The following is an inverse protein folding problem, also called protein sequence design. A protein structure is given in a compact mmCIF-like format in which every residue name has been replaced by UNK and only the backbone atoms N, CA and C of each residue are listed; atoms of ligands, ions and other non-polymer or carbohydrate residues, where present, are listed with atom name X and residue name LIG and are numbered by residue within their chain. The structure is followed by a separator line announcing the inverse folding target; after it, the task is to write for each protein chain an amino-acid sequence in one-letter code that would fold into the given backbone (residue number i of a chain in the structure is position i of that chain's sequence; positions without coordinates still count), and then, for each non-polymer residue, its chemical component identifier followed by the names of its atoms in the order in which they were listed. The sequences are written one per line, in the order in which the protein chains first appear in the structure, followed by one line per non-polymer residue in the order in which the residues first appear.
data_IF_357202484916
#
_entry.id   IF_357202484916
#
_cell.length_a   1.000
_cell.length_b   1.000
_cell.length_c   1.000
_cell.angle_alpha   90.00
_cell.angle_beta   90.00
_cell.angle_gamma   90.00
#
_symmetry.space_group_name_H-M   'P 1'
#
loop_
_entity.id
_entity.type
_entity.pdbx_description
1 polymer ?
#
# COMPACT_ATOMS: atom_id res chain seq x y z
N UNK A 1 -44.50 41.82 -45.21
CA UNK A 1 -43.83 41.45 -43.53
C UNK A 1 -44.33 40.55 -42.99
N UNK A 2 -45.07 39.59 -43.39
CA UNK A 2 -45.12 38.29 -42.81
C UNK A 2 -44.15 37.59 -42.55
N UNK A 3 -43.14 37.49 -43.61
CA UNK A 3 -41.89 36.83 -44.38
C UNK A 3 -40.91 37.09 -43.34
N UNK A 4 -40.95 38.32 -43.23
CA UNK A 4 -39.74 39.27 -42.06
C UNK A 4 -40.02 38.64 -40.84
N UNK A 5 -41.19 38.44 -40.26
CA UNK A 5 -42.12 38.82 -38.73
C UNK A 5 -41.69 36.98 -38.46
N UNK A 6 -41.45 36.53 -39.35
CA UNK A 6 -41.29 34.81 -39.42
C UNK A 6 -39.81 34.63 -39.33
N UNK A 7 -38.88 35.39 -40.03
CA UNK A 7 -38.02 35.12 -40.29
C UNK A 7 -37.28 35.64 -38.75
N UNK A 8 -37.71 36.45 -38.22
CA UNK A 8 -37.16 37.08 -36.65
C UNK A 8 -37.57 36.06 -35.61
N UNK A 9 -39.05 35.53 -35.90
CA UNK A 9 -39.07 34.68 -34.97
C UNK A 9 -38.42 33.35 -35.01
N UNK A 10 -37.94 32.80 -36.40
CA UNK A 10 -36.75 31.51 -36.49
C UNK A 10 -35.55 32.08 -35.56
N UNK A 11 -35.05 33.53 -35.79
CA UNK A 11 -33.58 33.50 -35.53
C UNK A 11 -33.67 33.88 -33.83
N UNK A 12 -34.98 34.32 -33.32
CA UNK A 12 -35.26 34.35 -31.62
C UNK A 12 -35.41 32.44 -31.41
N UNK A 13 -36.15 31.75 -31.65
CA UNK A 13 -35.74 30.57 -31.58
C UNK A 13 -34.48 29.75 -31.82
N UNK A 14 -34.08 29.80 -32.95
CA UNK A 14 -32.26 29.72 -32.94
C UNK A 14 -31.63 30.25 -31.53
N UNK A 15 -31.54 31.08 -31.52
CA UNK A 15 -30.84 32.10 -30.46
C UNK A 15 -31.08 31.65 -28.89
N UNK A 16 -32.50 31.65 -28.69
CA UNK A 16 -32.99 30.70 -27.43
C UNK A 16 -32.42 28.95 -27.50
N UNK A 17 -32.60 28.46 -28.83
CA UNK A 17 -32.23 26.92 -28.44
C UNK A 17 -30.61 27.17 -27.66
N UNK A 18 -29.74 28.05 -28.49
CA UNK A 18 -28.06 27.97 -28.35
C UNK A 18 -27.78 28.34 -26.73
N UNK A 19 -28.72 29.02 -26.39
CA UNK A 19 -28.57 29.42 -24.76
C UNK A 19 -29.42 28.29 -24.16
N UNK A 20 -30.26 27.50 -24.38
CA UNK A 20 -30.91 26.48 -23.62
C UNK A 20 -29.67 25.55 -23.95
N UNK A 21 -29.28 25.15 -24.85
CA UNK A 21 -27.91 24.18 -24.93
C UNK A 21 -26.87 24.70 -24.15
N UNK A 22 -25.72 25.79 -23.53
CA UNK A 22 -25.27 26.33 -23.18
C UNK A 22 -25.69 25.98 -21.32
N UNK A 23 -27.16 26.43 -21.32
CA UNK A 23 -27.62 25.92 -19.75
C UNK A 23 -27.83 24.84 -19.19
N UNK A 24 -27.87 23.83 -20.12
CA UNK A 24 -28.49 21.96 -19.87
C UNK A 24 -26.87 21.65 -19.60
N UNK A 25 -25.86 21.72 -20.76
CA UNK A 25 -24.47 21.62 -20.44
C UNK A 25 -24.30 21.99 -18.72
N UNK A 26 -23.60 23.19 -18.17
CA UNK A 26 -23.81 23.95 -17.30
C UNK A 26 -24.60 23.33 -16.43
N UNK A 27 -25.66 22.95 -16.13
CA UNK A 27 -26.70 22.28 -15.52
C UNK A 27 -26.16 20.99 -15.18
N UNK A 28 -25.94 20.31 -16.36
CA UNK A 28 -25.16 18.73 -16.08
C UNK A 28 -24.13 18.69 -15.62
N UNK A 29 -22.83 19.81 -15.59
CA UNK A 29 -21.79 19.63 -14.76
C UNK A 29 -22.12 20.17 -13.66
N UNK A 30 -22.74 21.07 -13.05
CA UNK A 30 -23.25 21.69 -11.78
C UNK A 30 -23.89 20.12 -10.79
N UNK A 31 -24.75 19.53 -11.70
CA UNK A 31 -25.27 18.69 -10.95
C UNK A 31 -24.57 17.57 -10.67
N UNK A 32 -23.63 17.11 -11.41
CA UNK A 32 -22.73 16.07 -10.97
C UNK A 32 -21.58 16.44 -10.40
N UNK A 33 -21.50 17.75 -10.02
CA UNK A 33 -19.98 18.32 -9.46
C UNK A 33 -20.76 18.14 -7.98
N UNK A 34 -22.14 18.54 -7.76
CA UNK A 34 -23.23 18.16 -6.40
C UNK A 34 -22.94 17.14 -6.28
N UNK A 35 -23.34 15.86 -6.67
CA UNK A 35 -23.13 14.33 -6.45
C UNK A 35 -21.64 14.11 -5.77
N UNK A 36 -20.53 14.81 -6.64
CA UNK A 36 -19.72 14.10 -6.32
C UNK A 36 -19.04 15.11 -4.84
N UNK A 37 -19.53 16.24 -4.58
CA UNK A 37 -19.38 17.15 -3.28
C UNK A 37 -19.92 16.64 -2.39
N UNK A 38 -21.13 15.52 -2.24
CA UNK A 38 -21.32 14.45 -1.20
C UNK A 38 -20.57 13.62 -1.13
N UNK A 39 -19.69 13.21 -0.91
CA UNK A 39 -18.59 12.35 -0.66
C UNK A 39 -18.31 11.78 0.52
N UNK A 40 -18.15 10.30 0.43
CA UNK A 40 -17.97 9.52 1.86
C UNK A 40 -17.03 9.92 3.18
N UNK A 41 -17.95 11.17 4.23
CA UNK A 41 -17.03 11.50 5.11
C UNK A 41 -16.12 10.45 6.21
N UNK A 42 -16.53 9.46 6.17
CA UNK A 42 -16.02 8.29 6.94
C UNK A 42 -14.80 8.24 6.34
N UNK A 43 -14.33 7.71 4.87
CA UNK A 43 -13.92 7.64 4.34
C UNK A 43 -12.46 8.54 4.16
N UNK A 44 -13.10 10.13 4.17
CA UNK A 44 -12.24 11.17 4.16
C UNK A 44 -11.61 11.80 5.66
N UNK A 45 -12.64 11.45 6.41
CA UNK A 45 -11.96 12.03 8.21
C UNK A 45 -11.07 10.70 8.43
N UNK A 46 -10.80 9.58 8.23
CA UNK A 46 -10.06 8.36 8.29
C UNK A 46 -8.67 8.29 7.76
N UNK A 47 -8.90 8.35 6.50
CA UNK A 47 -8.66 7.94 5.12
C UNK A 47 -7.99 8.71 3.76
N UNK A 48 -8.54 9.91 3.76
CA UNK A 48 -8.41 11.10 2.94
C UNK A 48 -8.23 10.66 1.52
N UNK A 49 -9.53 9.48 1.77
CA UNK A 49 -9.97 8.98 -0.03
C UNK A 49 -11.13 9.51 -0.43
N UNK A 50 -11.48 10.37 -1.43
CA UNK A 50 -12.11 11.20 -1.69
C UNK A 50 -13.29 10.04 -2.95
N UNK A 51 -14.41 9.80 -2.63
CA UNK A 51 -14.99 8.52 -3.29
C UNK A 51 -16.65 9.13 -2.81
N UNK A 52 -17.47 8.77 -3.75
CA UNK A 52 -19.36 8.32 -3.89
C UNK A 52 -19.78 7.43 -4.01
N UNK A 53 -20.98 7.47 -3.42
CA UNK A 53 -22.12 5.90 -3.29
C UNK A 53 -22.36 5.91 -5.19
N UNK A 54 -21.83 4.77 -5.95
CA UNK A 54 -22.11 4.63 -7.18
C UNK A 54 -24.00 4.41 -7.03
N UNK A 55 -24.45 4.34 -5.95
CA UNK A 55 -26.32 3.65 -6.31
C UNK A 55 -26.94 4.63 -6.20
N UNK A 56 -26.19 5.87 -5.68
CA UNK A 56 -27.20 7.08 -5.65
C UNK A 56 -27.13 8.19 -6.86
N UNK A 57 -25.97 8.07 -7.71
CA UNK A 57 -25.28 9.06 -8.61
C UNK A 57 -26.59 9.48 -9.34
N UNK A 58 -27.45 8.65 -10.23
CA UNK A 58 -28.39 9.16 -11.81
C UNK A 58 -29.85 9.04 -10.54
N UNK A 59 -29.88 9.47 -9.49
CA UNK A 59 -30.88 9.62 -9.08
C UNK A 59 -30.52 10.60 -8.63
N UNK A 60 -29.71 11.46 -8.16
CA UNK A 60 -28.91 12.41 -7.46
C UNK A 60 -28.91 13.75 -8.75
N UNK A 61 -27.99 13.29 -9.55
CA UNK A 61 -27.94 13.79 -11.25
C UNK A 61 -29.29 14.55 -11.24
N UNK A 62 -30.44 13.61 -11.58
CA UNK A 62 -31.56 14.08 -12.13
C UNK A 62 -32.38 14.93 -11.07
N UNK A 63 -32.39 14.59 -9.70
CA UNK A 63 -32.52 15.82 -8.64
C UNK A 63 -32.13 17.17 -8.39
N UNK A 64 -30.70 17.03 -8.77
CA UNK A 64 -30.40 18.04 -8.75
C UNK A 64 -30.05 19.00 -9.75
N UNK A 65 -30.11 18.07 -11.48
CA UNK A 65 -30.66 18.69 -13.09
C UNK A 65 -32.00 19.64 -12.82
N UNK A 66 -33.16 19.10 -11.78
CA UNK A 66 -34.48 19.75 -12.34
C UNK A 66 -34.92 20.67 -11.14
N UNK A 67 -34.04 20.80 -9.99
CA UNK A 67 -34.18 21.41 -9.03
C UNK A 67 -33.77 22.90 -9.30
N UNK A 68 -32.34 23.23 -9.78
CA UNK A 68 -31.62 23.99 -10.14
C UNK A 68 -32.33 24.44 -11.42
N UNK A 69 -33.60 24.28 -11.76
CA UNK A 69 -34.41 24.65 -13.11
C UNK A 69 -35.76 25.27 -12.30
N UNK A 70 -35.78 24.64 -11.19
CA UNK A 70 -36.98 25.12 -10.88
C UNK A 70 -37.06 26.65 -10.09
N UNK A 71 -35.64 26.73 -8.81
CA UNK A 71 -35.54 27.81 -8.35
C UNK A 71 -34.92 29.22 -9.14
N UNK A 72 -34.65 29.12 -10.31
CA UNK A 72 -34.62 30.49 -10.93
C UNK A 72 -35.46 30.99 -11.72
N UNK A 73 -37.30 30.27 -11.46
CA UNK A 73 -37.82 30.87 -11.98
C UNK A 73 -39.18 31.71 -11.51
N UNK A 74 -38.44 32.68 -11.32
CA UNK A 74 -39.55 34.04 -10.62
C UNK A 74 -39.72 34.74 -11.80
N UNK A 75 -40.96 34.23 -12.66
CA UNK A 75 -40.95 35.33 -13.79
C UNK A 75 -41.54 34.46 -14.94
N UNK A 76 -41.49 35.28 -16.48
CA UNK A 76 -41.97 34.38 -17.70
C UNK A 76 -40.54 33.39 -17.38
N UNK A 77 -40.86 32.18 -17.65
CA UNK A 77 -39.44 31.16 -17.99
C UNK A 77 -39.74 30.98 -19.15
N UNK A 78 -38.42 31.93 -20.07
CA UNK A 78 -38.40 31.47 -21.59
C UNK A 78 -37.35 30.32 -21.77
N UNK A 79 -37.17 29.68 -20.87
CA UNK A 79 -35.98 28.43 -20.97
C UNK A 79 -36.82 27.26 -20.15
N UNK A 80 -38.04 26.98 -20.91
CA UNK A 80 -38.28 25.51 -20.54
C UNK A 80 -37.85 24.91 -20.72
N UNK A 81 -36.98 23.85 -20.15
CA UNK A 81 -36.90 22.68 -20.60
C UNK A 81 -36.45 21.95 -18.98
N UNK A 82 -36.48 20.40 -19.16
CA UNK A 82 -36.50 19.56 -18.05
C UNK A 82 -35.69 18.49 -18.30
N UNK A 83 -35.35 17.68 -16.91
CA UNK A 83 -34.68 16.15 -17.52
C UNK A 83 -35.74 15.65 -18.18
N UNK A 84 -35.28 14.82 -18.89
CA UNK A 84 -36.25 13.48 -19.10
C UNK A 84 -35.98 12.30 -18.92
N UNK A 85 -34.35 12.57 -19.24
CA UNK A 85 -33.76 10.54 -18.53
C UNK A 85 -32.47 11.26 -18.35
N UNK A 86 -31.68 10.15 -17.78
CA UNK A 86 -30.25 10.22 -17.47
C UNK A 86 -29.44 8.78 -17.50
N UNK A 87 -28.36 8.72 -18.08
CA UNK A 87 -27.75 7.54 -18.09
C UNK A 87 -26.13 7.92 -17.92
N UNK A 88 -25.93 6.71 -16.99
CA UNK A 88 -24.30 6.20 -16.38
C UNK A 88 -23.43 5.67 -17.43
N UNK A 89 -22.66 6.35 -18.32
CA UNK A 89 -21.87 5.65 -19.59
C UNK A 89 -20.38 5.31 -19.39
N UNK A 90 -20.32 5.49 -17.92
CA UNK A 90 -19.04 4.84 -17.22
C UNK A 90 -18.57 5.26 -15.94
N UNK A 91 -18.10 4.00 -14.88
CA UNK A 91 -17.65 5.15 -13.68
C UNK A 91 -16.40 4.03 -13.22
N UNK A 92 -15.45 4.52 -12.33
CA UNK A 92 -14.35 3.64 -12.13
C UNK A 92 -15.19 3.52 -10.27
N UNK A 93 -14.56 2.62 -9.83
CA UNK A 93 -14.84 1.76 -8.31
C UNK A 93 -13.48 2.34 -7.79
N UNK A 94 -13.11 2.14 -6.44
CA UNK A 94 -11.96 1.55 -5.70
C UNK A 94 -11.21 0.99 -6.07
N UNK A 95 -12.06 -0.22 -6.40
CA UNK A 95 -11.81 -2.03 -6.31
C UNK A 95 -11.30 -1.98 -7.59
N UNK A 96 -11.64 -1.36 -9.22
CA UNK A 96 -11.43 -1.09 -10.38
C UNK A 96 -9.98 -1.50 -10.95
N UNK A 97 -9.42 -2.46 -11.11
CA UNK A 97 -8.22 -2.80 -11.87
C UNK A 97 -7.44 -3.43 -10.63
N UNK A 98 -7.85 -4.33 -10.31
CA UNK A 98 -7.30 -5.20 -9.03
C UNK A 98 -6.96 -3.82 -7.63
N UNK A 99 -7.79 -2.98 -7.79
CA UNK A 99 -7.07 -1.75 -6.68
C UNK A 99 -6.41 -0.65 -7.14
N UNK A 100 -6.17 -0.57 -8.74
CA UNK A 100 -4.96 0.44 -9.25
C UNK A 100 -5.65 1.46 -9.23
N UNK A 101 -7.34 1.75 -8.91
CA UNK A 101 -8.41 3.09 -8.95
C UNK A 101 -7.94 3.53 -7.50
N UNK A 102 -8.22 2.18 -6.66
CA UNK A 102 -7.69 2.93 -5.43
C UNK A 102 -6.01 3.82 -4.99
N UNK A 103 -5.57 2.89 -5.65
CA UNK A 103 -3.46 3.62 -5.55
C UNK A 103 -3.74 4.60 -5.52
N UNK A 104 -4.36 4.94 -7.28
CA UNK A 104 -4.31 6.05 -7.91
C UNK A 104 -5.26 7.37 -6.85
N UNK A 105 -6.53 7.03 -6.57
CA UNK A 105 -7.04 8.03 -5.24
C UNK A 105 -5.62 8.45 -3.87
N UNK A 106 -5.27 7.51 -3.58
CA UNK A 106 -4.56 7.33 -2.93
C UNK A 106 -3.51 8.47 -3.14
N UNK A 107 -2.81 8.36 -3.71
CA UNK A 107 -1.90 9.06 -4.46
C UNK A 107 -1.93 10.31 -4.97
N UNK A 108 -2.76 10.18 -5.78
CA UNK A 108 -3.49 11.86 -5.99
C UNK A 108 -3.81 12.74 -4.12
N UNK A 109 -4.17 12.13 -3.18
CA UNK A 109 -3.98 13.07 -2.41
C UNK A 109 -2.96 13.31 -1.38
N UNK A 110 -1.62 12.17 -1.60
CA UNK A 110 -0.32 12.51 -1.00
C UNK A 110 0.13 13.54 -2.37
N UNK A 111 0.37 13.91 -3.67
CA UNK A 111 1.00 14.02 -4.18
C UNK A 111 0.83 15.90 -3.88
N UNK A 112 0.13 16.13 -3.39
CA UNK A 112 0.17 17.68 -2.69
C UNK A 112 0.70 17.94 -1.68
N UNK A 113 1.17 16.52 -0.67
CA UNK A 113 1.57 16.85 0.63
C UNK A 113 2.91 16.38 0.26
N UNK A 114 3.53 15.58 -0.39
CA UNK A 114 5.34 15.29 -0.44
C UNK A 114 5.79 15.33 -1.79
N UNK A 115 6.82 15.93 -1.33
CA UNK A 115 8.26 16.59 -2.08
C UNK A 115 8.28 15.01 -3.18
N UNK A 116 8.55 15.69 -4.49
CA UNK A 116 9.18 14.94 -5.63
C UNK A 116 10.68 14.26 -5.24
N UNK A 117 11.37 15.34 -4.81
CA UNK A 117 12.60 15.02 -4.65
C UNK A 117 12.82 13.99 -3.56
N UNK A 118 11.91 13.96 -2.70
CA UNK A 118 12.05 12.90 -1.26
C UNK A 118 11.59 11.70 -2.15
N UNK A 119 10.92 11.68 -2.55
CA UNK A 119 10.13 10.26 -3.02
C UNK A 119 11.06 10.18 -3.98
N UNK A 120 11.99 10.80 -5.13
CA UNK A 120 13.09 10.24 -5.52
C UNK A 120 14.07 9.46 -5.11
N UNK A 121 14.49 10.02 -3.33
CA UNK A 121 15.61 9.65 -2.59
C UNK A 121 15.18 8.43 -1.98
N UNK A 122 13.55 7.99 -1.49
CA UNK A 122 13.05 6.56 -1.05
C UNK A 122 13.17 6.40 -2.21
N UNK A 123 12.48 5.94 -3.54
CA UNK A 123 12.78 5.45 -4.59
C UNK A 123 14.82 4.78 -4.92
N UNK A 124 15.64 5.56 -4.96
CA UNK A 124 17.01 5.25 -4.81
C UNK A 124 17.64 4.15 -4.00
N UNK A 125 16.53 4.38 -2.60
CA UNK A 125 17.01 3.83 -1.80
C UNK A 125 16.82 1.86 -1.87
N UNK A 126 15.85 2.02 -2.31
CA UNK A 126 14.53 0.75 -2.96
C UNK A 126 15.68 0.01 -3.79
N UNK A 127 16.12 0.85 -4.93
CA UNK A 127 17.06 0.49 -6.25
C UNK A 127 18.12 -0.44 -5.44
N UNK A 128 18.74 0.32 -4.49
CA UNK A 128 20.26 -0.20 -4.48
C UNK A 128 19.81 -1.49 -3.74
N UNK A 129 18.75 -1.58 -2.43
CA UNK A 129 18.20 -2.78 -1.54
C UNK A 129 17.99 -4.17 -2.55
N UNK A 130 17.06 -3.55 -4.09
CA UNK A 130 16.73 -4.61 -4.79
C UNK A 130 18.11 -5.45 -5.54
N UNK A 131 19.04 -4.37 -6.14
CA UNK A 131 20.23 -4.48 -6.48
C UNK A 131 21.47 -5.62 -5.55
N UNK A 132 20.77 -4.96 -4.33
CA UNK A 132 21.69 -6.09 -3.10
C UNK A 132 21.16 -7.55 -3.02
N UNK A 133 19.97 -7.51 -3.25
CA UNK A 133 19.10 -9.05 -3.26
C UNK A 133 19.48 -9.68 -4.30
N UNK A 134 19.80 -8.99 -5.06
CA UNK A 134 19.95 -10.12 -6.38
C UNK A 134 20.74 -10.27 -6.57
N UNK A 135 22.16 -9.68 -6.24
CA UNK A 135 23.49 -9.83 -6.41
C UNK A 135 23.68 -10.80 -4.92
N UNK A 136 22.88 -10.77 -3.78
CA UNK A 136 23.06 -12.10 -2.95
C UNK A 136 23.08 -13.57 -3.28
N UNK A 137 23.63 -14.07 -4.09
CA UNK A 137 22.95 -16.01 -4.28
C UNK A 137 22.91 -16.68 -3.23
N UNK A 138 22.82 -15.84 -1.94
CA UNK A 138 22.82 -16.69 -0.18
C UNK A 138 21.67 -16.70 -0.11
N UNK A 139 20.46 -17.78 -0.25
CA UNK A 139 19.33 -18.33 1.16
C UNK A 139 19.73 -18.52 2.45
N UNK A 140 18.91 -18.33 3.04
CA UNK A 140 19.09 -19.08 4.54
C UNK A 140 18.93 -20.51 4.23
N UNK A 141 18.78 -20.90 3.16
CA UNK A 141 18.79 -22.35 2.73
C UNK A 141 20.25 -22.77 2.51
N UNK A 142 20.42 -21.84 1.83
CA UNK A 142 22.16 -22.48 1.79
C UNK A 142 23.43 -22.47 2.77
N UNK A 143 22.63 -22.00 3.97
CA UNK A 143 23.39 -21.56 4.96
C UNK A 143 22.95 -23.34 6.24
N UNK A 144 21.51 -23.49 5.87
CA UNK A 144 21.50 -24.53 6.58
C UNK A 144 21.82 -25.73 5.87
N UNK A 145 21.97 -25.84 4.83
CA UNK A 145 22.59 -26.75 3.92
C UNK A 145 24.09 -27.14 3.93
N UNK A 146 24.96 -25.89 4.62
CA UNK A 146 26.29 -25.90 4.90
C UNK A 146 26.58 -26.51 6.25
N UNK A 147 25.77 -26.50 7.02
CA UNK A 147 25.56 -26.54 8.04
C UNK A 147 25.39 -27.91 8.50
N UNK A 148 24.12 -28.55 7.35
CA UNK A 148 24.09 -29.84 7.53
C UNK A 148 25.14 -30.89 7.39
N UNK A 149 25.91 -30.46 6.29
CA UNK A 149 27.27 -31.02 5.69
C UNK A 149 28.06 -30.89 6.62
N UNK A 150 27.99 -29.72 6.82
CA UNK A 150 29.15 -30.03 8.22
C UNK A 150 28.99 -31.24 9.41
N UNK A 151 27.92 -31.01 9.91
CA UNK A 151 27.27 -32.58 10.67
C UNK A 151 27.75 -33.91 10.29
N UNK A 152 27.39 -34.10 8.89
CA UNK A 152 27.84 -35.58 8.18
C UNK A 152 29.35 -35.94 8.58
N UNK A 153 30.02 -34.22 8.22
CA UNK A 153 31.53 -34.44 8.07
C UNK A 153 31.77 -34.55 9.71
N UNK A 154 31.59 -34.15 10.47
CA UNK A 154 31.52 -34.57 12.11
C UNK A 154 31.20 -35.60 12.48
N UNK A 155 30.59 -36.26 12.20
CA UNK A 155 30.01 -38.26 12.61
C UNK A 155 30.59 -39.32 12.60
N UNK A 156 31.79 -38.04 11.20
CA UNK A 156 32.88 -39.32 11.44
C UNK A 156 34.43 -39.43 11.47
N UNK A 157 34.35 -38.50 12.59
CA UNK A 157 35.39 -38.13 12.96
C UNK A 157 35.31 -37.75 14.66
N UNK A 158 35.98 -38.55 15.40
CA UNK A 158 36.26 -38.71 16.69
C UNK A 158 36.05 -37.48 17.62
N UNK A 159 35.13 -37.59 18.86
CA UNK A 159 35.16 -36.94 19.98
C UNK A 159 36.31 -36.30 20.78
N UNK A 160 37.16 -35.20 20.64
CA UNK A 160 38.42 -34.61 21.23
C UNK A 160 38.27 -33.55 20.01
N UNK A 161 38.06 -32.16 20.43
CA UNK A 161 38.24 -31.22 20.28
C UNK A 161 37.77 -29.56 19.89
N UNK A 162 37.85 -28.72 21.41
CA UNK A 162 37.61 -27.45 21.24
C UNK A 162 36.17 -27.30 22.31
N UNK A 163 35.54 -27.14 22.75
CA UNK A 163 33.91 -26.70 23.62
C UNK A 163 33.29 -25.35 22.96
N UNK A 164 34.41 -24.59 22.33
CA UNK A 164 33.86 -23.31 21.83
C UNK A 164 33.22 -23.60 20.41
N UNK A 165 34.15 -24.68 19.96
CA UNK A 165 33.42 -24.82 18.36
C UNK A 165 32.38 -25.43 18.24
N UNK A 166 31.85 -26.00 18.94
CA UNK A 166 30.42 -26.99 18.96
C UNK A 166 29.45 -26.33 19.61
N UNK A 167 29.77 -25.05 19.89
CA UNK A 167 28.67 -23.95 20.86
C UNK A 167 28.05 -23.26 19.92
N UNK A 168 28.79 -22.80 18.57
CA UNK A 168 28.29 -22.00 17.61
C UNK A 168 27.30 -22.41 16.98
N UNK A 169 27.74 -23.69 16.50
CA UNK A 169 26.71 -24.48 15.25
C UNK A 169 25.60 -25.45 16.02
N UNK A 170 25.45 -25.63 17.37
CA UNK A 170 24.79 -25.54 18.36
C UNK A 170 23.74 -24.79 18.42
N UNK A 171 24.33 -23.52 18.86
CA UNK A 171 23.70 -22.42 18.69
C UNK A 171 23.02 -21.62 17.57
N UNK A 172 23.20 -21.90 16.51
CA UNK A 172 22.95 -21.73 15.50
C UNK A 172 21.12 -22.45 15.07
N UNK A 173 21.87 -23.76 15.47
CA UNK A 173 20.65 -24.47 15.55
C UNK A 173 18.84 -24.54 16.61
N UNK A 174 19.87 -23.96 17.49
CA UNK A 174 18.91 -23.95 18.77
C UNK A 174 17.93 -22.32 18.34
N UNK A 175 18.73 -21.53 17.84
CA UNK A 175 18.12 -20.12 17.68
C UNK A 175 17.04 -20.16 16.49
N UNK A 176 17.58 -21.10 15.59
CA UNK A 176 16.55 -21.42 14.23
C UNK A 176 15.20 -22.11 14.63
N UNK A 177 15.26 -22.92 15.48
CA UNK A 177 14.21 -23.71 16.32
C UNK A 177 13.20 -22.93 17.14
N UNK A 178 13.79 -22.01 17.87
CA UNK A 178 13.37 -20.75 18.53
C UNK A 178 12.17 -19.72 17.37
N UNK A 179 11.26 -19.55 17.83
CA UNK A 179 10.66 -18.39 17.76
C UNK A 179 11.27 -17.04 17.69
N UNK A 180 10.64 -16.79 16.38
CA UNK A 180 11.37 -15.49 15.64
C UNK A 180 11.02 -14.31 16.61
N UNK A 181 10.13 -14.26 17.19
CA UNK A 181 9.72 -13.07 18.02
C UNK A 181 10.20 -13.31 19.36
N UNK A 182 10.02 -14.77 20.13
CA UNK A 182 11.26 -14.66 21.34
C UNK A 182 12.74 -13.95 21.28
N UNK A 183 12.88 -14.42 19.94
CA UNK A 183 14.73 -13.91 19.94
C UNK A 183 14.60 -12.06 19.93
N UNK A 184 13.91 -11.10 19.08
CA UNK A 184 13.36 -9.91 18.96
C UNK A 184 12.59 -9.20 19.93
N UNK A 185 11.85 -9.84 20.67
CA UNK A 185 11.07 -8.90 21.75
C UNK A 185 11.41 -9.73 23.17
N UNK A 186 11.47 -8.66 24.48
CA UNK A 186 11.74 -9.03 25.59
C UNK A 186 10.66 -9.39 26.56
N UNK A 187 9.18 -9.05 26.19
CA UNK A 187 8.34 -9.35 26.54
C UNK A 187 7.06 -9.69 25.41
N UNK A 188 6.88 -11.31 25.20
CA UNK A 188 5.80 -11.79 24.10
C UNK A 188 4.40 -11.02 24.70
N UNK A 189 4.12 -11.15 25.87
CA UNK A 189 2.43 -10.55 26.52
C UNK A 189 2.14 -8.84 26.23
N UNK A 190 2.85 -8.43 25.27
CA UNK A 190 2.66 -6.80 24.31
C UNK A 190 2.12 -6.99 23.30
N UNK A 191 2.32 -8.36 22.75
CA UNK A 191 1.49 -8.18 21.67
C UNK A 191 0.07 -7.94 21.08
N UNK A 192 -0.01 -7.25 20.33
CA UNK A 192 -1.73 -7.07 20.10
C UNK A 192 -2.10 -8.75 19.65
N UNK A 193 -3.63 -9.23 20.28
CA UNK A 193 -4.43 -10.48 19.62
C UNK A 193 -5.13 -10.03 18.68
N UNK A 194 -5.45 -9.23 18.11
CA UNK A 194 -6.27 -8.88 17.27
C UNK A 194 -6.29 -9.48 15.90
N UNK A 195 -7.55 -9.78 15.41
CA UNK A 195 -7.73 -10.68 14.06
C UNK A 195 -8.81 -10.05 13.29
N UNK A 196 -8.54 -9.98 12.11
CA UNK A 196 -9.59 -9.72 11.06
C UNK A 196 -10.50 -10.32 10.78
N UNK A 197 -11.36 -10.02 10.37
CA UNK A 197 -12.60 -11.14 9.86
C UNK A 197 -12.56 -11.74 8.51
N UNK A 198 -12.26 -13.12 8.22
CA UNK A 198 -11.92 -13.69 7.72
C UNK A 198 -13.02 -13.83 6.62
N UNK A 199 -14.35 -14.25 6.94
CA UNK A 199 -15.02 -14.24 6.01
C UNK A 199 -15.85 -13.49 5.21
N UNK A 200 -15.35 -12.04 4.90
CA UNK A 200 -16.02 -11.16 4.42
C UNK A 200 -15.26 -10.22 4.35
N UNK A 201 -13.85 -10.52 3.66
CA UNK A 201 -12.64 -9.43 3.66
C UNK A 201 -12.69 -9.12 1.79
N UNK A 202 -12.52 -7.55 1.35
CA UNK A 202 -12.77 -7.23 -0.10
C UNK A 202 -12.03 -8.23 -0.77
N UNK A 203 -10.81 -8.71 -0.33
CA UNK A 203 -9.77 -9.67 -1.25
C UNK A 203 -10.17 -11.41 -0.97
N UNK A 204 -11.87 -11.80 -0.76
CA UNK A 204 -11.96 -13.12 -0.90
C UNK A 204 -13.31 -12.46 -1.55
N UNK A 205 -13.76 -11.11 -1.51
CA UNK A 205 -15.36 -11.13 -2.09
C UNK A 205 -14.54 -11.01 -3.64
N UNK A 206 -16.04 -10.99 -4.40
CA UNK A 206 -15.65 -11.39 -6.11
C UNK A 206 -16.00 -9.78 -6.32
N UNK A 207 -15.29 -9.03 -7.15
CA UNK A 207 -15.45 -8.31 -6.89
C UNK A 207 -16.43 -7.55 -8.39
N UNK A 208 -17.28 -7.12 -7.93
CA UNK A 208 -18.11 -6.26 -9.59
C UNK A 208 -17.41 -5.46 -10.44
N UNK A 209 -17.53 -6.01 -11.75
CA UNK A 209 -17.20 -5.27 -13.05
C UNK A 209 -17.75 -3.50 -12.97
N UNK A 210 -16.96 -3.09 -13.57
CA UNK A 210 -17.85 -1.64 -13.75
C UNK A 210 -18.14 -1.13 -14.98
N UNK A 211 -18.22 -0.24 -15.30
CA UNK A 211 -18.83 -0.01 -16.93
C UNK A 211 -17.99 1.48 -17.05
N UNK A 212 -17.18 0.61 -18.37
CA UNK A 212 -16.09 1.86 -19.10
C UNK A 212 -15.00 2.24 -17.92
N UNK A 213 -14.66 1.83 -16.88
CA UNK A 213 -13.52 2.58 -16.30
C UNK A 213 -12.38 2.97 -16.58
N UNK A 214 -12.02 4.05 -16.26
CA UNK A 214 -10.36 4.58 -16.72
C UNK A 214 -9.73 4.21 -15.53
N UNK A 215 -9.00 3.77 -16.10
CA UNK A 215 -7.80 2.76 -15.07
C UNK A 215 -6.31 3.31 -15.70
N UNK A 216 -5.02 4.06 -14.66
CA UNK A 216 -4.11 4.57 -15.82
C UNK A 216 -3.25 3.57 -14.79
N UNK A 217 -1.93 3.49 -15.51
CA UNK A 217 -0.90 2.54 -14.99
C UNK A 217 -0.40 3.25 -13.96
N UNK A 218 0.42 2.24 -12.63
CA UNK A 218 1.21 2.87 -11.83
C UNK A 218 2.41 2.89 -12.07
N UNK A 219 3.20 4.32 -11.88
CA UNK A 219 4.40 4.22 -12.11
C UNK A 219 5.11 4.72 -11.19
N UNK A 220 6.70 4.63 -11.06
CA UNK A 220 7.37 4.54 -9.32
C UNK A 220 7.10 6.08 -8.65
N UNK A 221 6.09 6.70 -9.21
CA UNK A 221 5.78 8.00 -8.22
C UNK A 221 4.96 7.77 -7.12
N UNK A 222 3.87 7.39 -8.08
CA UNK A 222 2.74 6.85 -7.78
C UNK A 222 2.92 5.65 -6.99
N UNK A 223 3.77 4.71 -6.95
CA UNK A 223 3.70 4.19 -6.26
C UNK A 223 4.38 4.37 -5.06
N UNK A 224 5.46 5.06 -4.72
CA UNK A 224 6.07 5.79 -3.82
C UNK A 224 4.89 6.35 -3.04
N UNK A 225 4.22 7.41 -3.72
CA UNK A 225 3.10 8.01 -3.19
C UNK A 225 2.00 7.17 -2.00
N UNK A 226 1.36 5.93 -2.82
CA UNK A 226 0.74 4.68 -2.26
C UNK A 226 1.78 4.67 -1.29
N UNK A 227 3.41 4.17 -1.47
CA UNK A 227 3.77 3.70 -0.17
C UNK A 227 3.95 4.68 1.29
N UNK A 228 3.74 5.78 1.02
CA UNK A 228 3.61 6.69 2.32
C UNK A 228 2.24 6.90 2.95
N UNK A 229 1.31 7.06 1.63
CA UNK A 229 0.00 7.00 1.93
C UNK A 229 0.26 5.36 3.11
N UNK A 230 0.46 4.71 2.94
CA UNK A 230 0.17 3.46 3.74
C UNK A 230 1.01 3.69 5.05
N UNK A 231 2.02 4.43 4.99
CA UNK A 231 2.84 4.83 6.64
C UNK A 231 2.05 5.99 7.50
N UNK A 232 1.11 6.60 6.81
CA UNK A 232 0.91 7.65 6.85
C UNK A 232 -0.36 7.59 7.66
N UNK A 233 -1.54 6.29 6.75
CA UNK A 233 -2.69 6.49 7.25
C UNK A 233 -3.13 5.26 7.91
N UNK A 234 -2.22 3.90 8.04
CA UNK A 234 -2.06 2.94 8.62
C UNK A 234 -1.33 2.97 9.88
N UNK A 235 -1.90 1.70 10.81
CA UNK A 235 -1.21 1.30 12.35
C UNK A 235 0.00 0.72 12.04
N UNK A 236 0.75 0.65 12.52
CA UNK A 236 1.88 -0.42 12.52
C UNK A 236 2.59 -0.51 14.34
N UNK A 237 3.36 -1.59 14.50
CA UNK A 237 4.38 -1.96 15.73
C UNK A 237 4.53 -0.46 16.14
N UNK A 238 4.51 0.29 15.86
CA UNK A 238 5.55 1.07 16.62
C UNK A 238 3.87 2.35 16.56
N UNK A 239 3.35 2.58 15.96
CA UNK A 239 2.59 3.51 16.11
C UNK A 239 1.11 3.01 15.80
N UNK A 240 0.63 2.93 16.94
CA UNK A 240 -1.30 2.57 17.30
C UNK A 240 -1.80 3.97 16.76
N UNK A 241 -2.61 3.23 16.10
CA UNK A 241 -3.64 4.19 16.03
C UNK A 241 -5.47 3.76 16.32
N UNK A 242 -5.56 3.03 16.92
CA UNK A 242 -6.79 1.93 17.68
C UNK A 242 -7.23 1.97 16.81
N UNK A 243 -7.22 1.47 15.19
CA UNK A 243 -8.05 0.36 14.42
C UNK A 243 -8.67 -0.48 14.86
N UNK A 244 -9.18 -1.47 13.31
CA UNK A 244 -9.47 -2.64 13.74
C UNK A 244 -7.80 -3.69 14.34
N UNK A 245 -7.18 -3.30 13.39
CA UNK A 245 -6.04 -4.15 13.45
C UNK A 245 -5.07 -3.22 14.12
N UNK A 246 -4.23 -3.34 15.19
CA UNK A 246 -2.79 -2.72 15.66
C UNK A 246 -1.59 -2.54 14.65
N UNK A 247 -1.50 -3.76 13.64
CA UNK A 247 0.19 -3.64 12.90
C UNK A 247 -0.96 -4.01 11.47
N UNK A 248 -1.72 -3.11 11.16
CA UNK A 248 -2.28 -2.44 9.90
C UNK A 248 -1.61 -2.55 8.63
N UNK A 249 0.00 -2.05 8.76
CA UNK A 249 1.21 -2.41 7.53
C UNK A 249 1.63 -3.61 7.19
N UNK A 250 1.65 -4.28 8.57
CA UNK A 250 2.02 -5.87 8.53
C UNK A 250 1.41 -6.25 8.03
N UNK A 251 0.11 -6.76 8.60
CA UNK A 251 -1.35 -7.25 7.57
C UNK A 251 -0.95 -7.23 6.21
N UNK A 252 -0.80 -5.78 5.94
CA UNK A 252 -0.90 -5.01 4.04
C UNK A 252 1.08 -6.20 3.31
N UNK A 253 1.53 -6.12 4.23
CA UNK A 253 2.90 -7.45 3.91
C UNK A 253 2.80 -8.57 4.03
N UNK A 254 1.97 -8.91 5.03
CA UNK A 254 1.65 -10.37 5.30
C UNK A 254 0.69 -11.23 4.73
N UNK A 255 -0.44 -10.69 5.14
CA UNK A 255 -1.84 -11.04 4.67
C UNK A 255 -2.21 -12.22 5.40
N UNK A 256 -2.17 -12.29 6.71
CA UNK A 256 -2.55 -13.10 7.55
C UNK A 256 -3.29 -12.45 8.86
N UNK A 257 -4.02 -13.39 8.74
CA UNK A 257 -5.75 -13.10 10.18
C UNK A 257 -5.44 -12.54 11.02
N UNK A 258 -4.00 -12.84 12.18
CA UNK A 258 -4.00 -12.27 13.45
C UNK A 258 -2.49 -11.24 13.48
N UNK A 259 -2.85 -10.18 13.94
CA UNK A 259 -1.35 -9.45 14.30
C UNK A 259 -0.16 -9.75 14.43
N UNK A 260 -0.68 -11.09 14.77
CA UNK A 260 1.04 -12.14 15.80
C UNK A 260 1.01 -12.79 14.41
N UNK A 261 0.60 -13.36 13.57
CA UNK A 261 1.57 -13.83 12.52
C UNK A 261 1.63 -13.23 11.51
N UNK A 262 1.40 -11.83 11.72
CA UNK A 262 1.43 -10.64 10.52
C UNK A 262 3.09 -10.20 10.90
N UNK A 263 3.17 -9.89 12.32
CA UNK A 263 4.00 -9.31 13.02
C UNK A 263 5.29 -10.17 12.55
N UNK A 264 5.07 -11.40 12.85
CA UNK A 264 6.14 -12.52 12.98
C UNK A 264 6.55 -12.58 11.33
N UNK A 265 5.92 -12.91 10.67
CA UNK A 265 6.28 -12.77 8.93
C UNK A 265 6.91 -11.01 9.03
N UNK A 266 6.18 -10.15 9.18
CA UNK A 266 7.07 -8.98 8.63
C UNK A 266 8.33 -8.46 9.66
N UNK A 267 8.92 -9.36 10.67
CA UNK A 267 10.41 -9.22 11.50
C UNK A 267 10.61 -10.62 10.79
N UNK A 268 10.51 -11.80 10.12
CA UNK A 268 11.78 -12.48 9.57
C UNK A 268 11.73 -12.03 8.07
N UNK A 269 11.40 -10.96 7.63
CA UNK A 269 11.60 -10.81 6.47
C UNK A 269 12.75 -9.44 7.26
N UNK A 270 12.79 -8.60 7.75
CA UNK A 270 13.41 -7.83 7.94
C UNK A 270 14.51 -8.03 8.63
N UNK A 271 14.59 -9.16 9.30
CA UNK A 271 15.96 -9.77 9.70
C UNK A 271 16.58 -10.29 8.28
N UNK A 272 15.69 -11.05 7.43
CA UNK A 272 16.42 -11.38 6.45
C UNK A 272 17.47 -10.31 5.43
N UNK A 273 16.27 -9.28 5.17
CA UNK A 273 17.28 -7.81 4.65
C UNK A 273 18.27 -7.70 5.37
N UNK A 274 18.26 -7.55 6.66
CA UNK A 274 19.15 -7.14 7.56
C UNK A 274 20.80 -8.19 7.35
N UNK A 275 20.11 -9.37 7.57
CA UNK A 275 21.69 -10.32 7.47
C UNK A 275 22.24 -10.02 6.21
N UNK A 276 21.48 -10.16 5.19
CA UNK A 276 21.99 -9.82 3.89
C UNK A 276 22.85 -8.82 3.97
N UNK A 277 22.45 -7.35 4.33
CA UNK A 277 23.04 -6.27 4.25
C UNK A 277 24.52 -6.35 5.73
N UNK A 278 24.42 -7.56 6.60
CA UNK A 278 25.60 -7.40 7.37
C UNK A 278 26.63 -8.52 6.75
N UNK A 279 25.50 -9.56 5.98
CA UNK A 279 26.84 -10.68 5.68
C UNK A 279 27.75 -9.95 4.58
N UNK A 280 27.06 -8.63 3.73
CA UNK A 280 27.72 -7.76 2.99
C UNK A 280 28.75 -7.54 3.03
N UNK A 281 28.97 -6.14 4.80
CA UNK A 281 29.51 -5.64 5.17
C UNK A 281 30.87 -6.81 5.51
N UNK A 282 30.16 -8.25 6.31
CA UNK A 282 31.77 -8.77 6.37
C UNK A 282 31.70 -9.49 5.88
N UNK A 283 31.58 -9.87 4.57
CA UNK A 283 32.01 -9.94 3.21
C UNK A 283 33.54 -9.29 2.87
N UNK A 284 32.99 -8.03 2.62
CA UNK A 284 33.86 -6.76 2.58
C UNK A 284 35.33 -6.23 3.39
N UNK A 285 35.28 -6.73 4.89
CA UNK A 285 35.85 -6.52 5.80
C UNK A 285 36.93 -7.49 6.22
N UNK A 286 37.94 -6.71 5.66
CA UNK A 286 39.49 -7.82 5.58
C UNK A 286 39.58 -8.12 7.09
N UNK A 287 39.57 -7.35 8.19
CA UNK A 287 39.84 -7.75 9.33
C UNK A 287 38.18 -8.77 9.82
N UNK A 288 37.34 -8.54 9.42
CA UNK A 288 36.06 -9.58 9.97
C UNK A 288 36.67 -10.79 9.19
N UNK A 289 36.96 -11.05 8.38
CA UNK A 289 37.08 -12.17 7.44
C UNK A 289 38.29 -12.93 7.75
N UNK A 290 39.24 -12.27 8.54
CA UNK A 290 40.97 -12.73 9.36
C UNK A 290 40.78 -13.19 10.36
N UNK A 291 39.14 -12.63 11.31
CA UNK A 291 38.72 -13.68 12.57
C UNK A 291 38.24 -14.43 12.63
N UNK A 292 37.23 -14.52 11.59
CA UNK A 292 36.51 -15.33 10.85
C UNK A 292 37.44 -17.04 10.45
N UNK A 293 38.17 -16.47 9.14
CA UNK A 293 39.48 -17.24 9.82
C UNK A 293 39.84 -18.14 10.11
N UNK A 294 40.37 -17.08 11.12
CA UNK A 294 41.14 -18.25 12.68
C UNK A 294 40.66 -18.80 13.58
N UNK A 295 38.81 -18.34 13.33
CA UNK A 295 38.15 -19.53 13.78
C UNK A 295 37.69 -20.61 13.57
N UNK A 296 37.66 -20.39 12.17
CA UNK A 296 37.42 -21.31 11.03
C UNK A 296 38.75 -22.51 11.08
N UNK A 297 39.79 -21.84 11.48
CA UNK A 297 41.08 -23.21 11.35
C UNK A 297 40.89 -23.62 12.73
N UNK A 298 40.85 -23.28 13.85
CA UNK A 298 40.52 -23.40 15.11
C UNK A 298 39.67 -24.78 15.02
N UNK A 299 38.40 -24.40 14.34
CA UNK A 299 37.49 -25.39 14.36
C UNK A 299 37.81 -26.30 13.36
N UNK A 300 37.95 -26.52 12.29
CA UNK A 300 38.23 -27.47 11.65
C UNK A 300 39.83 -28.13 11.77
N UNK A 301 40.73 -27.03 12.49
CA UNK A 301 41.97 -28.45 12.41
C UNK A 301 43.06 -27.63 12.04
N UNK A 302 44.00 -27.09 12.19
CA UNK A 302 45.50 -27.07 11.74
C UNK A 302 46.19 -28.18 10.55
N UNK A 303 45.48 -29.19 10.05
CA UNK A 303 45.37 -29.77 9.51
C UNK A 303 44.02 -30.72 8.12
N UNK A 304 43.48 -29.44 8.23
CA UNK A 304 42.11 -29.17 7.67
C UNK A 304 42.74 -29.24 6.01
N UNK A 305 41.51 -29.93 5.17
CA UNK A 305 41.72 -29.35 3.70
C UNK A 305 40.95 -27.89 3.73
N UNK A 306 41.98 -26.88 3.25
CA UNK A 306 41.53 -25.79 2.82
C UNK A 306 40.13 -25.42 2.74
N UNK A 307 39.43 -26.46 1.63
CA UNK A 307 37.88 -26.54 1.19
C UNK A 307 36.84 -26.54 2.61
N UNK A 308 37.53 -27.27 3.65
CA UNK A 308 36.50 -27.68 4.82
C UNK A 308 36.89 -26.53 5.97
N UNK A 309 38.14 -25.65 5.74
CA UNK A 309 38.24 -24.30 6.59
C UNK A 309 37.59 -23.23 5.54
N UNK A 310 37.09 -22.73 4.27
CA UNK A 310 36.34 -22.56 3.76
C UNK A 310 34.77 -22.21 3.78
N UNK A 311 34.51 -22.90 3.85
CA UNK A 311 32.80 -24.12 4.48
C UNK A 311 32.90 -23.71 5.70
N UNK A 312 33.73 -23.48 6.99
CA UNK A 312 33.53 -23.67 8.09
C UNK A 312 32.95 -22.10 8.24
N UNK A 313 34.05 -21.47 7.55
CA UNK A 313 34.67 -19.69 7.55
C UNK A 313 33.42 -19.04 7.01
N UNK A 314 32.59 -19.75 6.08
CA UNK A 314 31.38 -19.04 5.51
C UNK A 314 30.30 -19.53 6.35
N UNK A 315 30.23 -20.38 7.13
CA UNK A 315 29.21 -20.77 7.86
C UNK A 315 29.36 -19.38 9.06
N UNK A 316 30.46 -19.57 10.09
CA UNK A 316 30.68 -18.36 10.61
C UNK A 316 30.27 -17.26 10.50
N UNK A 317 30.85 -16.86 8.82
CA UNK A 317 30.45 -15.62 8.53
C UNK A 317 28.55 -15.10 8.27
N UNK A 318 28.08 -16.17 8.16
CA UNK A 318 26.36 -16.03 8.22
C UNK A 318 25.88 -16.33 9.50
N UNK A 319 26.35 -16.69 10.32
CA UNK A 319 26.05 -16.67 11.41
C UNK A 319 26.26 -15.60 12.55
N UNK A 320 27.24 -15.09 11.92
CA UNK A 320 27.48 -14.05 12.54
C UNK A 320 26.32 -12.62 11.84
N UNK A 321 26.35 -12.64 10.59
CA UNK A 321 25.38 -11.46 9.98
C UNK A 321 24.10 -11.65 10.51
N UNK A 322 23.27 -12.92 11.14
CA UNK A 322 22.47 -13.34 11.55
C UNK A 322 22.14 -13.13 12.75
N UNK A 323 23.57 -13.12 13.59
CA UNK A 323 23.00 -12.49 15.06
C UNK A 323 23.01 -11.30 14.80
N UNK A 324 23.85 -10.31 14.31
CA UNK A 324 24.25 -8.61 14.80
C UNK A 324 22.38 -8.13 13.62
N UNK A 325 21.59 -9.20 13.06
CA UNK A 325 20.39 -8.64 12.12
C UNK A 325 19.58 -9.02 13.76
N UNK A 326 19.55 -9.90 14.45
CA UNK A 326 18.67 -9.95 15.79
C UNK A 326 18.91 -8.65 16.96
N UNK A 327 20.52 -8.31 17.43
CA UNK A 327 20.43 -7.02 17.58
C UNK A 327 19.83 -5.90 17.00
N UNK A 328 19.84 -5.75 15.22
CA UNK A 328 19.18 -4.70 14.55
C UNK A 328 17.76 -4.61 14.32
N UNK A 329 16.76 -5.97 14.62
CA UNK A 329 15.71 -5.74 14.79
C UNK A 329 15.41 -5.18 16.26
N UNK A 330 16.35 -5.63 17.32
CA UNK A 330 15.58 -5.46 18.79
C UNK A 330 16.03 -3.81 18.83
N UNK A 331 16.88 -3.21 18.07
CA UNK A 331 17.02 -1.75 18.16
C UNK A 331 15.72 -1.12 17.44
N UNK A 332 15.25 -1.53 16.57
CA UNK A 332 14.25 -0.99 15.13
C UNK A 332 12.93 -1.08 16.41
N UNK A 333 12.64 -2.20 16.91
CA UNK A 333 11.49 -2.66 17.54
C UNK A 333 11.42 -1.76 18.95
N UNK A 334 12.36 -1.64 19.43
CA UNK A 334 12.83 -0.43 20.47
C UNK A 334 12.75 1.08 20.01
N UNK A 335 12.90 1.41 18.84
CA UNK A 335 12.99 2.62 18.47
C UNK A 335 13.91 3.48 18.54
N UNK A 336 14.92 2.44 17.88
CA UNK A 336 16.51 3.02 17.43
C UNK A 336 16.42 3.12 15.75
N UNK A 337 17.83 3.68 15.58
CA UNK A 337 17.81 4.16 13.98
C UNK A 337 18.92 2.60 13.96
N UNK A 338 18.73 2.15 12.61
CA UNK A 338 19.76 1.29 11.99
C UNK A 338 20.66 1.91 10.42
N UNK A 339 21.90 1.73 10.33
CA UNK A 339 22.31 1.89 9.48
C UNK A 339 21.68 0.68 8.02
N UNK A 340 21.39 1.37 6.76
CA UNK A 340 20.79 -0.29 6.20
C UNK A 340 21.98 -0.74 5.89
N UNK A 341 23.87 -0.14 5.38
CA UNK A 341 25.04 -0.63 5.54
C UNK A 341 25.74 -0.31 6.49
N UNK A 342 25.94 -1.14 7.10
CA UNK A 342 27.13 -1.18 8.37
C UNK A 342 28.48 -0.84 8.27
N UNK A 343 28.91 -0.20 9.18
CA UNK A 343 30.33 -0.05 9.15
C UNK A 343 30.88 -0.38 10.30
N UNK A 344 32.34 -0.17 9.92
CA UNK A 344 33.24 -0.97 11.39
C UNK A 344 32.86 0.25 12.95
N UNK A 345 32.24 1.41 12.86
CA UNK A 345 31.64 1.93 13.64
C UNK A 345 30.28 1.61 13.95
N UNK A 346 29.57 1.21 13.14
CA UNK A 346 27.82 0.79 13.92
C UNK A 346 27.76 -0.37 13.67
N UNK A 347 28.79 -1.40 13.64
CA UNK A 347 29.09 -2.40 13.79
C UNK A 347 29.19 -3.02 15.67
N UNK A 348 28.36 -3.84 15.76
CA UNK A 348 27.91 -4.59 17.40
C UNK A 348 28.99 -5.49 18.08
N UNK A 349 28.22 -6.47 17.38
CA UNK A 349 28.60 -8.00 18.03
C UNK A 349 29.99 -8.41 17.72
N UNK A 350 30.76 -8.90 18.83
CA UNK A 350 32.44 -9.54 18.49
C UNK A 350 31.63 -10.78 18.38
N UNK A 351 32.69 -11.89 17.17
CA UNK A 351 32.35 -13.06 16.98
C UNK A 351 32.50 -14.26 18.32
N UNK A 352 32.93 -13.48 19.55
CA UNK A 352 33.50 -14.51 20.66
C UNK A 352 31.61 -14.44 21.59
N UNK A 353 31.33 -13.30 20.95
CA UNK A 353 30.11 -12.90 21.77
C UNK A 353 28.81 -12.95 21.06
N UNK A 354 28.46 -13.93 19.71
CA UNK A 354 28.04 -14.94 19.08
C UNK A 354 27.14 -15.55 20.14
N UNK A 355 27.87 -16.25 21.18
CA UNK A 355 27.09 -17.53 21.80
C UNK A 355 25.93 -16.99 23.25
N UNK A 356 26.33 -15.65 23.48
CA UNK A 356 25.69 -15.12 24.60
C UNK A 356 24.67 -14.56 24.13
N UNK A 357 24.39 -14.19 23.10
CA UNK A 357 23.23 -13.49 22.62
C UNK A 357 22.05 -13.60 23.61
N UNK A 358 21.40 -14.74 24.09
CA UNK A 358 20.52 -15.33 25.00
C UNK A 358 20.69 -14.67 26.29
N UNK A 359 21.49 -14.65 26.99
CA UNK A 359 22.33 -14.62 28.15
C UNK A 359 21.61 -12.69 28.51
N UNK A 360 21.51 -11.92 28.04
CA UNK A 360 21.57 -10.65 27.34
C UNK A 360 20.60 -9.75 26.21
N UNK A 361 19.58 -9.21 26.56
CA UNK A 361 18.83 -8.60 25.82
C UNK A 361 19.65 -7.65 24.68
N UNK A 362 20.95 -7.88 24.60
CA UNK A 362 21.91 -6.96 23.92
C UNK A 362 20.74 -6.24 22.80
N UNK A 363 21.42 -5.20 22.27
CA UNK A 363 20.93 -4.24 21.28
C UNK A 363 21.87 -3.41 20.64
N UNK A 364 21.71 -3.01 19.11
CA UNK A 364 22.33 -2.97 18.36
C UNK A 364 23.24 -1.43 18.42
N UNK A 365 23.89 -0.76 17.76
CA UNK A 365 24.31 0.92 18.21
C UNK A 365 23.68 1.11 17.44
N UNK A 366 22.73 2.65 18.48
CA UNK A 366 21.84 3.34 17.46
C UNK A 366 22.67 4.49 16.55
N UNK A 367 22.25 4.48 14.94
CA UNK A 367 22.90 5.36 14.12
C UNK A 367 21.99 6.60 13.96
N UNK A 368 22.70 7.70 14.50
CA UNK A 368 22.05 8.74 14.20
C UNK A 368 21.34 9.11 12.56
N UNK A 369 22.16 8.71 11.75
CA UNK A 369 21.93 8.81 10.39
C UNK A 369 21.10 7.74 10.08
N UNK A 370 20.75 6.81 10.68
CA UNK A 370 20.12 5.34 10.25
C UNK A 370 18.37 5.59 10.32
N UNK A 371 18.38 4.57 9.28
CA UNK A 371 16.80 4.42 9.11
C UNK A 371 15.71 3.71 10.51
N UNK A 372 14.75 4.63 10.53
CA UNK A 372 14.05 3.51 11.38
C UNK A 372 13.05 2.39 11.20
N UNK A 373 12.23 1.75 12.24
CA UNK A 373 11.35 0.65 11.64
C UNK A 373 10.28 1.12 10.43
N UNK A 374 9.67 2.46 10.51
CA UNK A 374 8.84 2.67 9.96
C UNK A 374 9.08 3.00 8.14
N UNK A 375 10.73 3.32 8.28
CA UNK A 375 11.75 3.24 6.88
C UNK A 375 11.98 1.80 6.36
N UNK A 376 12.61 1.28 6.76
CA UNK A 376 12.33 -0.08 7.03
C UNK A 376 11.06 -1.01 6.62
N UNK A 377 9.77 -0.77 6.82
CA UNK A 377 8.72 -0.95 6.57
C UNK A 377 8.25 -0.63 5.27
N UNK A 378 8.32 0.93 4.80
CA UNK A 378 8.51 1.33 3.78
C UNK A 378 9.13 0.82 3.05
N UNK A 379 10.90 -0.13 3.00
CA UNK A 379 11.52 -0.13 1.88
C UNK A 379 10.95 -2.03 1.45
N UNK A 380 10.16 -2.75 2.66
CA UNK A 380 9.33 -4.10 2.27
C UNK A 380 8.27 -3.52 1.61
N UNK A 381 7.51 -3.05 1.70
CA UNK A 381 6.47 -2.44 0.98
C UNK A 381 6.71 -1.99 -0.37
N UNK A 382 7.56 -1.50 -1.47
CA UNK A 382 8.38 -0.87 -2.43
C UNK A 382 8.52 -2.77 -2.57
N UNK A 383 9.17 -3.64 -2.07
CA UNK A 383 8.83 -5.03 -2.71
C UNK A 383 8.14 -6.02 -2.73
N UNK A 384 6.80 -5.29 -2.50
CA UNK A 384 5.56 -6.03 -3.01
C UNK A 384 5.21 -5.99 -3.89
N UNK A 385 3.82 -6.75 -4.39
CA UNK A 385 2.88 -6.46 -5.68
C UNK A 385 1.89 -5.56 -4.83
N UNK A 386 1.24 -4.23 -6.23
CA UNK A 386 0.87 -2.97 -5.68
C UNK A 386 -0.63 -3.39 -6.09
N UNK A 387 -1.08 -4.15 -6.51
CA UNK A 387 -2.65 -4.63 -6.15
C UNK A 387 -2.61 -5.19 -5.03
N UNK A 388 -1.84 -6.48 -5.11
CA UNK A 388 -2.21 -7.44 -3.60
C UNK A 388 -2.20 -6.04 -2.72
N UNK A 389 -1.38 -5.29 -2.55
CA UNK A 389 -1.19 -4.48 -1.29
C UNK A 389 -2.46 -3.20 -1.32
N UNK A 390 -2.75 -2.89 -2.48
CA UNK A 390 -4.16 -2.02 -2.52
C UNK A 390 -5.41 -2.68 -2.09
N UNK A 391 -6.01 -4.03 -2.10
CA UNK A 391 -6.50 -4.64 -2.04
C UNK A 391 -6.36 -4.77 -0.38
N UNK A 392 -5.31 -5.44 -0.02
CA UNK A 392 -5.42 -5.62 1.70
C UNK A 392 -5.70 -4.16 2.20
N UNK A 393 -5.30 -3.39 1.90
CA UNK A 393 -5.43 -1.72 2.26
C UNK A 393 -6.41 -1.34 2.82
N UNK A 394 -7.45 -1.82 1.26
CA UNK A 394 -8.84 -1.76 1.79
C UNK A 394 -9.60 -2.92 2.14
N UNK A 395 -9.10 -3.89 3.21
CA UNK A 395 -9.82 -4.68 3.73
C UNK A 395 -9.57 -4.22 5.21
N UNK A 396 -8.46 -3.69 5.53
CA UNK A 396 -8.08 -3.01 6.43
C UNK A 396 -9.13 -1.93 7.13
N UNK A 397 -8.76 -1.25 6.18
CA UNK A 397 -9.78 -0.01 6.25
C UNK A 397 -11.35 0.02 5.88
N UNK A 398 -12.02 -1.29 5.18
CA UNK A 398 -13.17 -1.60 5.47
C UNK A 398 -13.69 -1.96 6.77
N UNK A 399 -12.73 -2.80 7.30
CA UNK A 399 -13.18 -3.10 8.71
C UNK A 399 -13.09 -1.99 10.04
N UNK A 400 -11.77 -1.05 10.10
CA UNK A 400 -11.92 -0.39 10.85
C UNK A 400 -12.76 0.64 10.38
N UNK A 401 -13.53 0.71 9.27
CA UNK A 401 -15.16 1.84 9.05
C UNK A 401 -16.51 0.94 9.87
N UNK A 402 -16.10 -0.36 9.67
CA UNK A 402 -17.37 -1.00 10.07
C UNK A 402 -17.43 -1.26 11.37
N UNK A 403 -15.99 -1.17 12.29
CA UNK A 403 -16.56 -1.50 13.98
C UNK A 403 -16.65 0.35 14.34
N UNK A 404 -15.30 1.41 13.91
CA UNK A 404 -15.82 2.63 14.14
C UNK A 404 -17.05 3.33 14.77
N UNK A 405 -17.42 3.52 13.29
CA UNK A 405 -19.16 3.56 12.66
C UNK A 405 -20.07 2.42 12.75
N UNK A 406 -19.97 1.46 13.70
CA UNK A 406 -20.95 0.55 13.82
C UNK A 406 -22.16 -0.24 12.19
N UNK A 407 -21.63 -0.09 11.17
CA UNK A 407 -22.04 0.06 10.44
C UNK A 407 -21.56 -1.20 9.34
N UNK A 408 -21.89 -2.55 9.31
CA UNK A 408 -21.32 -3.36 8.77
C UNK A 408 -22.04 -3.51 7.19
N UNK A 409 -22.49 -2.30 6.89
CA UNK A 409 -22.84 -2.34 5.17
C UNK A 409 -21.83 -1.71 4.49
N UNK A 410 -20.73 -0.96 5.07
CA UNK A 410 -19.94 -0.58 4.13
C UNK A 410 -19.42 -1.43 3.23
N UNK A 411 -18.95 -1.06 2.00
CA UNK A 411 -18.04 -1.73 1.05
C UNK A 411 -17.88 -1.11 0.43
N UNK A 412 -16.13 -1.43 0.51
CA UNK A 412 -15.32 -1.04 -0.83
C UNK A 412 -15.97 -0.67 -2.15
N UNK A 413 -16.39 -1.63 -2.60
CA UNK A 413 -16.72 -1.97 -3.90
C UNK A 413 -18.42 -0.89 -4.32
N UNK A 414 -18.41 -0.30 -3.48
CA UNK A 414 -20.04 0.64 -3.62
C UNK A 414 -19.45 1.81 -4.00
N UNK A 415 -18.36 2.24 -3.45
CA UNK A 415 -17.47 3.55 -3.53
C UNK A 415 -17.01 3.68 -5.04
N UNK A 416 -17.11 4.86 -5.84
CA UNK A 416 -16.55 5.20 -7.36
C UNK A 416 -15.96 6.22 -6.95
N UNK A 417 -14.93 6.99 -7.67
CA UNK A 417 -13.96 7.76 -7.58
C UNK A 417 -14.00 8.71 -9.09
N UNK A 418 -14.71 8.16 -10.23
CA UNK A 418 -15.28 8.71 -11.12
C UNK A 418 -16.60 8.61 -11.91
N UNK A 419 -17.23 9.45 -12.42
CA UNK A 419 -18.57 9.09 -13.23
C UNK A 419 -18.38 9.60 -14.49
N UNK A 420 -18.77 9.25 -15.65
CA UNK A 420 -19.57 9.57 -16.56
C UNK A 420 -21.22 9.89 -17.33
N UNK A 421 -21.62 10.54 -16.87
CA UNK A 421 -23.17 10.62 -17.56
C UNK A 421 -23.88 11.44 -18.87
N UNK A 422 -24.56 10.95 -19.35
CA UNK A 422 -25.55 11.08 -20.14
C UNK A 422 -26.74 12.24 -19.54
N UNK A 423 -27.12 13.21 -19.50
CA UNK A 423 -28.50 13.90 -19.49
C UNK A 423 -28.91 14.34 -20.52
N UNK A 424 -30.37 13.56 -21.15
CA UNK A 424 -31.27 14.04 -22.08
C UNK A 424 -32.20 15.26 -21.60
N UNK A 425 -31.97 16.28 -21.96
CA UNK A 425 -33.39 17.46 -21.34
C UNK A 425 -33.89 17.33 -22.70
N UNK A 426 -35.43 17.78 -22.40
CA UNK A 426 -36.34 18.13 -23.41
C UNK A 426 -37.05 19.44 -23.09
N UNK A 427 -37.36 19.86 -24.50
CA UNK A 427 -37.46 21.78 -24.23
C UNK A 427 -38.75 21.94 -25.14
N UNK A 428 -39.66 22.87 -24.96
CA UNK A 428 -40.59 23.33 -26.01
C UNK A 428 -40.14 24.19 -26.51
N UNK A 429 -40.40 24.72 -28.41
CA UNK A 429 -40.53 25.54 -28.77
C UNK A 429 -41.78 26.55 -28.46
N UNK A 430 -41.00 27.80 -28.34
CA UNK A 430 -42.04 29.39 -28.11
C UNK A 430 -42.17 30.15 -28.82
N UNK A 431 -41.38 30.45 -30.02
CA UNK A 431 -41.56 31.33 -30.92
C UNK A 431 -41.67 30.81 -32.10
N UNK A 432 -41.56 29.23 -32.69
CA UNK A 432 -42.00 28.28 -33.38
C UNK A 432 -42.53 27.14 -33.00
N UNK A 433 -44.00 27.77 -33.01
CA UNK A 433 -44.85 26.11 -32.57
C UNK A 433 -45.66 25.44 -33.54
N UNK A 434 -44.83 24.39 -34.11
CA UNK A 434 -45.95 23.10 -35.11
C UNK A 434 -46.76 22.06 -34.11
N UNK A 435 -46.84 22.45 -32.98
CA UNK A 435 -47.74 21.99 -31.67
C UNK A 435 -49.36 21.83 -32.13
N UNK A 436 -49.76 22.94 -32.93
CA UNK A 436 -51.35 22.77 -33.47
C UNK A 436 -51.10 21.96 -35.02
N UNK A 437 -49.77 21.32 -35.15
CA UNK A 437 -49.94 21.15 -36.59
C UNK A 437 -49.63 19.27 -36.35
N UNK A 438 -48.70 19.15 -35.09
CA UNK A 438 -47.69 17.83 -34.93
C UNK A 438 -47.50 18.03 -33.30
N UNK A 439 -49.20 17.48 -32.76
CA UNK A 439 -49.23 16.97 -31.03
C UNK A 439 -48.11 16.11 -30.53
N UNK A 440 -46.99 16.82 -29.66
CA UNK A 440 -45.86 16.07 -29.35
C UNK A 440 -44.33 16.45 -29.67
N UNK A 441 -44.44 17.27 -30.53
CA UNK A 441 -42.86 17.64 -31.12
C UNK A 441 -42.14 18.39 -30.05
N UNK A 442 -41.48 17.56 -29.33
CA UNK A 442 -40.40 18.10 -28.29
C UNK A 442 -38.99 18.20 -28.93
N UNK A 443 -38.42 19.08 -28.49
CA UNK A 443 -36.53 18.74 -29.03
C UNK A 443 -36.06 18.64 -27.73
N UNK A 444 -34.76 17.95 -28.06
CA UNK A 444 -34.07 17.20 -27.56
C UNK A 444 -32.75 17.47 -27.31
N UNK A 445 -32.17 17.71 -26.13
CA UNK A 445 -30.60 18.05 -25.62
C UNK A 445 -30.18 17.23 -25.35
N UNK A 446 -29.22 16.76 -25.73
CA UNK A 446 -27.83 15.58 -25.26
C UNK A 446 -26.88 16.64 -24.65
N UNK A 447 -26.46 15.89 -23.30
CA UNK A 447 -25.36 16.72 -22.64
C UNK A 447 -24.61 15.44 -22.27
N UNK A 448 -22.92 15.73 -22.07
CA UNK A 448 -22.10 14.35 -21.63
C UNK A 448 -21.00 14.87 -21.25
N UNK A 449 -21.14 14.46 -19.93
CA UNK A 449 -19.89 15.21 -19.19
C UNK A 449 -19.62 14.48 -17.60
N UNK A 450 -18.16 14.38 -17.50
CA UNK A 450 -17.24 13.53 -16.70
C UNK A 450 -16.89 14.26 -15.55
N UNK A 451 -17.03 13.57 -14.48
CA UNK A 451 -16.31 13.93 -13.33
C UNK A 451 -15.36 13.44 -12.60
N UNK A 452 -14.30 13.49 -12.06
CA UNK A 452 -13.13 12.68 -11.42
C UNK A 452 -12.51 13.53 -10.22
N UNK A 453 -12.70 12.63 -8.88
CA UNK A 453 -11.79 13.72 -7.96
C UNK A 453 -10.37 13.27 -8.32
#
# INVERSE_FOLDING_TARGET
MMLVASMLLALLEASRFHQIKGLANLQTQVALESVFAEYNTYLWEEYRILACSQKSVLEKVESYGNEQIVEKNEGINFFQFRVKDTELNGYTRLTDGDGTAFIQAAAAYMEDNFLYETAKNIYGQYEGIREIQSQSQYSFQDVANALNQLKDSQNQRTRKQSRNSVNILEWIQTIYNKGVLSLVLEEESAISEKSIDVTDKVSERKMPESYNPTIEEVNWYTRVLFQQYMLTYLSNYRNDKKHALDYEVEYVLMGKDSDIENLKGTITQLMTIRAVCNFLYLSNSVTRQEQAGGLAISIAGASANPILIEIVKTAIVTAWAFAESILDVRTLLSGGKISLLKSDNSWTLDIDAITKLEEDFLKAKNCNDGLEYKDYMGILLLLQDDNTMAIRVMDVQEQTLREKYENDSICMEDWITEAKVSVRYQYQPVFFSIEKVIPSWNYEIFTEERFSY
#
